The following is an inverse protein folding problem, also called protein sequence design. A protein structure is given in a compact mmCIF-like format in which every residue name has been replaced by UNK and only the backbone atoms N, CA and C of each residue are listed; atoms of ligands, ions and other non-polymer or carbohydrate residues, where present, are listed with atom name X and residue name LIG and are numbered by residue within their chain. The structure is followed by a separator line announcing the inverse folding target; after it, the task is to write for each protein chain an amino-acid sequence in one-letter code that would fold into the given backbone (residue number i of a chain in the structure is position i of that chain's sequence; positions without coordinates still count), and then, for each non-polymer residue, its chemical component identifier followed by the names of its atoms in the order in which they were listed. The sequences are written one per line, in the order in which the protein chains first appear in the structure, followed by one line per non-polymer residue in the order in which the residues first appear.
data_IF_509831911810
#
_entry.id   IF_509831911810
#
_cell.length_a   1.000
_cell.length_b   1.000
_cell.length_c   1.000
_cell.angle_alpha   90.00
_cell.angle_beta   90.00
_cell.angle_gamma   90.00
#
_symmetry.space_group_name_H-M   'P 1'
#
loop_
_entity.id
_entity.type
_entity.pdbx_description
1 polymer ?
#
# COMPACT_ATOMS: atom_id res chain seq x y z
N UNK A 1 0.90 -12.06 -0.97
CA UNK A 1 1.26 -10.64 -0.11
C UNK A 1 1.72 -9.94 -0.86
N UNK A 2 2.73 -9.47 -1.42
CA UNK A 2 2.99 -8.29 -2.38
C UNK A 2 1.90 -7.53 -3.26
N UNK A 3 1.00 -8.74 -4.07
CA UNK A 3 -0.27 -8.13 -4.70
C UNK A 3 -1.32 -7.01 -3.70
N UNK A 4 -1.13 -7.46 -2.43
CA UNK A 4 -2.17 -7.52 -1.74
C UNK A 4 -1.72 -6.17 -1.37
N UNK A 5 -0.07 -5.74 -0.97
CA UNK A 5 0.06 -4.27 -0.80
C UNK A 5 -0.36 -3.10 -1.91
N UNK A 6 0.75 -3.93 -3.33
CA UNK A 6 -0.31 -3.12 -4.09
C UNK A 6 -1.29 -2.60 -4.46
N UNK A 7 -2.44 -3.27 -4.41
CA UNK A 7 -3.93 -3.38 -4.35
C UNK A 7 -4.54 -2.36 -3.38
N UNK A 8 -3.86 -2.95 -1.87
CA UNK A 8 -4.03 -1.45 -0.52
C UNK A 8 -3.74 -0.26 -1.22
N UNK A 9 -2.48 0.00 -1.46
CA UNK A 9 -2.22 0.89 -1.59
C UNK A 9 -2.24 1.65 -2.58
N UNK A 10 -2.74 1.62 -4.42
CA UNK A 10 -3.48 1.69 -5.04
C UNK A 10 -4.94 2.23 -5.08
N UNK A 11 -5.59 1.28 -4.47
CA UNK A 11 -6.97 1.67 -4.46
C UNK A 11 -7.23 2.87 -3.14
N UNK A 12 -6.71 2.97 -2.25
CA UNK A 12 -6.93 3.79 -1.05
C UNK A 12 -6.39 5.05 -1.08
N UNK A 13 -4.79 5.06 -2.25
CA UNK A 13 -4.43 6.20 -2.58
C UNK A 13 -4.94 7.08 -3.76
N UNK A 14 -5.69 6.07 -4.37
CA UNK A 14 -6.84 6.28 -5.80
C UNK A 14 -8.01 7.43 -5.02
N UNK A 15 -8.25 6.65 -4.21
CA UNK A 15 -9.35 7.64 -3.60
C UNK A 15 -9.35 8.97 -2.95
N UNK A 16 -8.28 8.36 -2.32
CA UNK A 16 -8.13 10.22 -1.51
C UNK A 16 -8.03 11.07 -2.69
N UNK A 17 -7.12 10.86 -3.88
CA UNK A 17 -6.79 11.81 -4.96
C UNK A 17 -7.46 12.24 -5.46
N UNK A 18 -8.79 11.46 -5.56
CA UNK A 18 -10.15 11.73 -6.41
C UNK A 18 -10.97 12.56 -5.43
N UNK A 19 -10.97 12.39 -3.98
CA UNK A 19 -11.57 13.13 -2.93
C UNK A 19 -11.13 14.48 -2.99
N UNK A 20 -9.13 14.51 -3.14
CA UNK A 20 -8.63 15.75 -3.07
C UNK A 20 -8.84 16.78 -4.48
N UNK A 21 -9.23 16.21 -5.44
CA UNK A 21 -9.77 16.69 -6.84
C UNK A 21 -11.04 17.13 -6.43
N UNK A 22 -11.88 16.41 -6.09
CA UNK A 22 -12.89 17.23 -6.20
C UNK A 22 -13.29 17.69 -5.04
N UNK A 23 -12.13 18.02 -4.11
CA UNK A 23 -12.47 19.07 -2.81
C UNK A 23 -11.70 20.09 -3.37
N UNK A 24 -10.79 20.23 -4.69
CA UNK A 24 -10.45 21.35 -5.01
C UNK A 24 -11.20 22.11 -5.88
N UNK A 25 -11.97 21.28 -6.85
CA UNK A 25 -13.00 21.64 -8.04
C UNK A 25 -13.83 23.17 -6.82
N UNK A 26 -14.39 22.47 -5.47
CA UNK A 26 -15.15 23.14 -4.62
C UNK A 26 -14.44 24.52 -4.37
N UNK A 27 -12.89 24.52 -4.66
CA UNK A 27 -11.95 25.45 -3.41
C UNK A 27 -11.85 25.08 -2.61
N UNK A 28 -11.82 23.78 -2.08
CA UNK A 28 -11.34 23.45 -0.96
C UNK A 28 -10.12 22.45 -0.75
N UNK A 29 -8.88 23.11 0.10
CA UNK A 29 -8.02 22.25 -0.40
C UNK A 29 -7.49 21.21 0.93
N UNK A 30 -8.36 20.06 0.70
CA UNK A 30 -8.23 19.08 1.49
C UNK A 30 -6.90 18.40 1.88
N UNK A 31 -6.35 17.89 2.98
CA UNK A 31 -4.65 17.52 3.76
C UNK A 31 -4.49 15.99 2.79
N UNK A 32 -3.44 15.88 2.47
CA UNK A 32 -2.77 14.96 1.38
C UNK A 32 -2.97 13.63 2.45
N UNK A 33 -3.14 12.21 2.09
CA UNK A 33 -3.10 11.66 3.02
C UNK A 33 -2.03 10.00 2.43
N UNK A 34 -1.59 10.46 1.10
CA UNK A 34 -0.07 9.57 1.16
C UNK A 34 1.00 10.10 0.30
N UNK A 35 2.41 9.85 0.74
CA UNK A 35 3.66 10.23 0.21
C UNK A 35 4.52 9.06 -0.50
N UNK A 36 4.13 8.73 -1.16
CA UNK A 36 5.35 7.08 -1.83
C UNK A 36 5.79 6.67 -0.49
N UNK A 37 5.05 6.01 -0.21
CA UNK A 37 4.90 4.87 1.54
C UNK A 37 6.12 4.14 1.37
N UNK A 38 6.01 3.31 0.91
CA UNK A 38 6.86 1.86 0.13
C UNK A 38 8.22 2.55 -0.51
N UNK A 39 8.67 4.09 -0.21
CA UNK A 39 9.99 4.08 -0.71
C UNK A 39 10.87 5.09 1.20
N UNK A 40 9.79 4.61 1.80
CA UNK A 40 10.17 5.06 3.33
C UNK A 40 11.58 3.80 3.60
N UNK A 41 12.16 4.62 4.15
CA UNK A 41 14.02 3.58 4.48
C UNK A 41 13.20 3.41 5.96
N UNK A 42 12.94 3.40 6.77
CA UNK A 42 12.22 3.18 8.05
C UNK A 42 10.56 3.06 8.40
N UNK A 43 10.38 2.13 9.13
CA UNK A 43 8.83 2.32 9.43
C UNK A 43 8.07 3.46 9.92
N UNK A 44 9.18 4.62 10.99
CA UNK A 44 8.49 5.90 11.21
C UNK A 44 8.40 6.69 9.85
N UNK A 45 9.26 6.47 8.95
CA UNK A 45 9.12 7.27 7.65
C UNK A 45 8.15 7.13 6.81
N UNK A 46 7.58 5.22 7.35
CA UNK A 46 6.08 5.07 6.49
C UNK A 46 5.33 5.14 6.77
N UNK A 47 4.91 5.68 8.24
CA UNK A 47 3.59 6.07 8.89
C UNK A 47 3.57 7.31 8.82
N UNK A 48 4.62 8.43 8.30
CA UNK A 48 4.84 9.97 8.49
C UNK A 48 4.49 9.47 6.60
N UNK A 49 4.42 8.66 5.76
CA UNK A 49 3.85 8.58 4.57
C UNK A 49 2.17 7.93 3.87
N UNK A 50 2.20 7.48 4.73
CA UNK A 50 0.97 6.34 4.71
C UNK A 50 -0.30 6.79 5.48
N UNK A 51 -1.70 7.02 4.85
CA UNK A 51 -2.85 7.57 5.41
C UNK A 51 -2.38 8.62 6.73
N UNK A 52 -1.87 9.82 6.18
CA UNK A 52 -0.76 10.57 6.82
C UNK A 52 -1.99 11.48 7.81
N UNK A 53 -3.24 12.07 7.40
CA UNK A 53 -4.57 12.57 7.97
C UNK A 53 -4.88 11.73 9.26
N UNK A 54 -5.61 10.14 9.66
CA UNK A 54 -4.93 8.89 10.64
C UNK A 54 -3.86 9.25 11.41
N UNK A 55 -3.01 9.17 11.11
CA UNK A 55 -1.60 8.97 12.01
C UNK A 55 -1.37 10.73 12.66
N UNK A 56 -2.10 11.56 12.32
CA UNK A 56 -1.88 13.08 12.70
C UNK A 56 -3.12 13.06 13.50
N UNK A 57 -4.01 12.26 13.37
CA UNK A 57 -5.49 12.09 14.50
C UNK A 57 -5.01 11.54 15.62
N UNK A 58 -4.49 9.93 15.22
CA UNK A 58 -3.73 9.15 16.37
C UNK A 58 -3.03 10.20 17.30
N UNK A 59 -2.01 11.02 16.62
CA UNK A 59 -1.07 11.95 17.08
C UNK A 59 -1.75 12.99 18.40
N UNK A 60 -2.55 13.77 17.75
CA UNK A 60 -3.20 14.92 18.13
C UNK A 60 -4.25 14.49 19.62
N UNK A 61 -5.20 13.37 19.35
CA UNK A 61 -6.06 12.89 20.19
C UNK A 61 -5.56 11.60 20.92
N UNK A 62 -4.71 10.68 20.67
CA UNK A 62 -4.35 10.03 21.72
C UNK A 62 -2.56 9.80 22.29
N UNK A 63 -1.61 9.90 20.83
CA UNK A 63 0.12 10.07 21.97
C UNK A 63 0.12 11.22 22.52
N UNK A 64 -0.18 12.42 21.92
CA UNK A 64 -0.03 13.85 22.93
C UNK A 64 -0.56 13.64 24.39
N UNK A 65 -1.74 13.53 24.20
CA UNK A 65 -2.75 13.24 25.63
C UNK A 65 -2.34 12.02 26.49
N UNK A 66 -1.71 10.97 26.23
CA UNK A 66 -0.82 10.08 26.78
C UNK A 66 0.72 10.39 27.51
N UNK A 67 0.76 11.84 26.97
CA UNK A 67 2.33 12.61 27.58
C UNK A 67 3.20 12.03 26.48
N UNK A 68 3.04 12.24 25.21
CA UNK A 68 3.94 12.05 23.96
C UNK A 68 5.53 11.72 24.54
N UNK A 69 6.50 12.73 24.24
CA UNK A 69 8.03 12.09 24.67
C UNK A 69 7.85 12.54 25.99
N UNK A 70 7.18 13.10 26.33
CA UNK A 70 7.30 13.76 27.77
C UNK A 70 8.05 13.35 28.98
N UNK A 71 8.10 11.90 29.34
CA UNK A 71 7.74 11.22 30.02
C UNK A 71 8.95 9.88 29.89
N UNK A 72 9.84 9.85 29.17
CA UNK A 72 11.22 9.66 28.86
C UNK A 72 10.90 8.53 27.97
N UNK A 73 11.93 7.61 27.64
CA UNK A 73 11.91 6.56 26.86
C UNK A 73 10.60 5.39 26.50
N UNK A 74 10.61 4.73 27.92
CA UNK A 74 10.10 3.59 28.53
C UNK A 74 8.02 4.20 28.24
N UNK A 75 8.12 4.93 28.92
CA UNK A 75 6.66 5.90 28.31
C UNK A 75 6.62 6.37 26.70
N UNK A 76 6.86 6.93 26.34
CA UNK A 76 7.22 6.85 24.61
C UNK A 76 6.84 5.55 24.03
N UNK A 77 7.66 4.21 24.16
CA UNK A 77 7.36 2.78 23.84
C UNK A 77 6.14 2.69 23.80
N UNK A 78 5.02 2.77 25.41
CA UNK A 78 4.45 1.77 25.68
C UNK A 78 3.31 2.99 25.17
N UNK A 79 3.12 4.33 24.98
CA UNK A 79 2.54 5.08 24.42
C UNK A 79 2.45 4.72 22.54
N UNK A 80 3.17 4.74 21.91
CA UNK A 80 3.47 4.32 20.39
C UNK A 80 2.86 3.10 20.36
N UNK A 81 3.27 1.88 21.25
CA UNK A 81 2.12 0.72 21.12
C UNK A 81 0.39 1.20 21.08
N UNK A 82 0.76 1.68 22.38
CA UNK A 82 -0.98 2.04 22.72
C UNK A 82 -2.00 2.49 21.65
N UNK A 83 -1.12 3.41 20.72
CA UNK A 83 -1.48 3.91 19.18
C UNK A 83 -2.05 2.64 18.27
N UNK A 84 -1.13 2.48 18.70
CA UNK A 84 -0.69 1.31 16.94
C UNK A 84 -2.10 0.33 17.46
N UNK A 85 -2.09 -0.29 18.92
CA UNK A 85 -3.32 -1.37 19.18
C UNK A 85 -4.52 -0.31 18.95
N UNK A 86 -4.70 0.72 19.59
CA UNK A 86 -5.60 1.73 18.95
C UNK A 86 -6.63 1.71 17.51
N UNK A 87 -4.98 1.97 16.82
CA UNK A 87 -5.76 2.61 15.23
C UNK A 87 -5.69 0.67 14.98
N UNK A 88 -5.35 -0.62 15.30
CA UNK A 88 -5.85 -1.42 15.16
C UNK A 88 -7.14 -2.27 15.34
N UNK A 89 -7.93 -1.61 16.43
CA UNK A 89 -9.28 -1.40 16.89
C UNK A 89 -10.20 -0.60 16.30
N UNK A 90 -9.63 0.43 15.57
CA UNK A 90 -9.76 1.76 14.89
C UNK A 90 -10.56 1.01 13.49
N UNK A 91 -9.91 -0.28 12.90
CA UNK A 91 -10.11 -0.51 11.99
C UNK A 91 -11.14 -1.90 11.76
N UNK A 92 -11.24 -2.60 13.20
CA UNK A 92 -12.74 -3.54 12.99
C UNK A 92 -12.04 -4.13 14.76
N UNK A 93 -13.52 -5.30 14.22
CA UNK A 93 -13.19 -6.05 15.55
C UNK A 93 -12.78 -7.50 15.82
N UNK A 94 -12.02 -7.85 14.52
CA UNK A 94 -11.22 -9.00 14.16
C UNK A 94 -9.71 -9.12 14.67
N UNK A 95 -9.88 -10.49 15.55
CA UNK A 95 -8.28 -10.18 16.44
C UNK A 95 -7.17 -9.96 15.39
N UNK A 96 -6.86 -10.23 13.77
CA UNK A 96 -6.39 -9.73 13.15
C UNK A 96 -6.04 -8.12 13.00
N UNK A 97 -6.46 -7.58 12.62
CA UNK A 97 -6.48 -5.61 13.10
C UNK A 97 -5.76 -5.89 14.49
N UNK A 98 -5.87 -6.19 15.53
CA UNK A 98 -5.14 -6.17 16.69
C UNK A 98 -3.66 -6.12 16.90
N UNK A 99 -3.92 -7.59 15.95
CA UNK A 99 -1.91 -8.19 16.12
C UNK A 99 -1.46 -7.76 14.77
N UNK A 100 -2.30 -7.13 13.69
CA UNK A 100 -1.54 -5.84 12.84
C UNK A 100 -0.94 -4.79 13.56
N UNK A 101 -1.86 -4.18 14.50
CA UNK A 101 -1.36 -3.50 15.27
C UNK A 101 -0.23 -3.35 16.21
N UNK A 102 -0.36 -4.38 17.07
CA UNK A 102 0.48 -4.91 17.80
C UNK A 102 2.03 -5.02 16.70
N UNK A 103 2.01 -5.51 15.79
CA UNK A 103 3.38 -5.79 15.01
C UNK A 103 3.63 -4.39 14.43
N UNK A 104 2.97 -3.25 14.19
CA UNK A 104 3.25 -2.37 13.74
C UNK A 104 3.91 -1.17 14.54
N UNK A 105 3.48 -1.64 15.94
CA UNK A 105 3.72 -1.61 17.86
C UNK A 105 5.37 -1.64 18.13
N UNK A 106 5.39 -2.55 18.01
CA UNK A 106 6.58 -3.73 18.40
C UNK A 106 7.56 -3.27 17.43
N UNK A 107 7.18 -2.69 15.73
CA UNK A 107 8.02 -2.96 15.33
C UNK A 107 8.81 -1.39 15.15
N UNK A 108 7.85 -0.63 15.55
CA UNK A 108 8.06 1.03 15.54
C UNK A 108 9.24 1.52 17.25
N UNK A 109 9.03 0.76 18.21
CA UNK A 109 9.50 0.86 19.89
C UNK A 109 10.95 -0.12 19.33
N UNK A 110 11.35 -1.27 18.50
CA UNK A 110 12.14 -1.84 18.15
C UNK A 110 12.82 -0.29 17.55
N UNK A 111 12.51 -0.33 16.29
CA UNK A 111 13.09 0.96 15.75
C UNK A 111 13.51 2.28 16.69
N UNK A 112 12.80 2.63 17.34
CA UNK A 112 13.44 3.70 18.04
C UNK A 112 14.28 3.06 19.25
N UNK A 113 14.66 1.99 19.56
CA UNK A 113 15.57 1.39 20.79
C UNK A 113 16.99 1.50 20.15
N UNK A 114 16.95 0.86 18.48
CA UNK A 114 18.06 0.52 17.79
C UNK A 114 18.68 1.54 17.21
N UNK A 115 17.72 2.27 17.03
CA UNK A 115 17.91 3.74 16.18
C UNK A 115 18.41 3.73 14.60
N UNK A 116 17.71 3.19 14.01
CA UNK A 116 18.13 2.68 12.11
C UNK A 116 18.39 3.48 12.00
N UNK A 117 17.44 4.59 12.18
CA UNK A 117 18.33 5.62 11.01
C UNK A 117 19.75 6.19 11.24
N UNK A 118 20.63 5.84 12.11
CA UNK A 118 21.80 6.28 12.66
C UNK A 118 22.39 5.13 12.49
N UNK A 119 22.11 3.51 11.34
CA UNK A 119 22.65 2.42 11.12
C UNK A 119 23.04 3.21 9.90
N UNK A 120 24.41 2.79 9.85
CA UNK A 120 25.23 2.86 8.35
C UNK A 120 24.83 2.07 7.40
N UNK A 121 23.34 1.59 6.94
CA UNK A 121 23.52 0.81 5.77
C UNK A 121 22.93 1.15 4.30
N UNK A 122 23.19 1.18 3.63
CA UNK A 122 22.59 1.41 2.30
C UNK A 122 20.87 1.92 2.43
N UNK A 123 20.59 2.90 1.34
CA UNK A 123 19.59 3.12 1.68
C UNK A 123 18.37 2.47 1.03
N UNK A 124 18.50 1.58 0.08
CA UNK A 124 18.04 0.55 -0.57
C UNK A 124 17.51 -0.35 -0.08
N UNK A 125 18.87 -0.73 0.75
CA UNK A 125 18.57 -2.11 2.20
C UNK A 125 17.33 -1.96 3.02
N UNK A 126 17.56 -0.60 3.68
CA UNK A 126 16.59 -0.24 4.19
C UNK A 126 15.34 -0.08 3.77
N UNK A 127 15.00 0.19 2.53
CA UNK A 127 13.93 0.75 1.97
C UNK A 127 13.46 -0.71 1.88
N UNK A 128 13.84 -1.88 1.31
CA UNK A 128 13.53 -2.86 0.80
C UNK A 128 12.82 -3.86 2.35
N UNK A 129 13.89 -3.89 3.40
CA UNK A 129 13.47 -4.66 4.65
C UNK A 129 12.14 -3.46 5.40
N UNK A 130 12.39 -2.62 5.31
CA UNK A 130 10.94 -1.61 5.81
C UNK A 130 9.37 -2.18 4.93
N UNK A 131 10.06 -2.08 3.60
CA UNK A 131 8.83 -2.79 2.28
C UNK A 131 8.32 -4.01 2.80
N UNK A 132 9.25 -5.36 3.08
CA UNK A 132 9.17 -6.38 3.46
C UNK A 132 8.78 -6.72 4.74
N UNK A 133 8.87 -5.68 5.92
CA UNK A 133 8.04 -5.51 7.39
C UNK A 133 6.45 -5.44 7.25
N UNK A 134 6.43 -4.16 6.47
CA UNK A 134 4.78 -3.50 6.08
C UNK A 134 3.98 -4.28 4.77
N UNK A 135 4.64 -5.44 4.43
CA UNK A 135 4.24 -6.17 3.50
C UNK A 135 3.32 -7.36 4.53
N UNK A 136 4.31 -8.38 4.86
CA UNK A 136 4.43 -9.01 6.08
C UNK A 136 3.22 -8.57 6.89
N UNK A 137 3.04 -7.20 7.57
CA UNK A 137 1.88 -6.92 8.15
C UNK A 137 0.90 -6.97 7.39
N UNK A 138 0.84 -6.44 5.68
CA UNK A 138 -0.72 -6.35 5.12
C UNK A 138 -1.23 -7.63 5.34
N UNK A 139 -0.22 -8.63 5.24
CA UNK A 139 -1.36 -10.03 5.57
C UNK A 139 -1.86 -9.97 6.70
N UNK A 140 -2.08 -9.63 7.80
CA UNK A 140 -2.71 -9.68 8.96
C UNK A 140 -4.14 -8.99 8.35
N UNK A 141 -4.04 -7.79 7.78
CA UNK A 141 -4.80 -7.05 7.63
C UNK A 141 -5.58 -7.64 6.41
N UNK A 142 -4.80 -7.99 5.64
CA UNK A 142 -6.23 -8.94 4.45
C UNK A 142 -6.70 -10.44 4.93
N UNK A 143 -6.36 -11.15 6.03
CA UNK A 143 -5.91 -12.47 6.53
C UNK A 143 -8.19 -12.52 7.54
N UNK A 144 -8.78 -13.31 7.14
CA UNK A 144 -10.08 -12.98 7.21
C UNK A 144 -10.23 -14.10 8.81
N UNK A 145 -8.83 -14.70 9.42
CA UNK A 145 -8.77 -15.26 10.66
C UNK A 145 -6.88 -15.25 11.03
N UNK A 146 -7.06 -15.35 12.01
CA UNK A 146 -5.54 -15.71 12.27
C UNK A 146 -4.86 -16.88 11.97
N UNK A 147 -5.84 -17.81 12.32
CA UNK A 147 -5.42 -19.57 11.22
C UNK A 147 -5.02 -19.05 9.83
N UNK A 148 -5.73 -18.26 8.80
CA UNK A 148 -5.36 -17.91 7.93
C UNK A 148 -4.28 -16.93 7.69
N UNK A 149 -4.03 -16.19 8.48
CA UNK A 149 -2.57 -15.52 8.39
C UNK A 149 -1.59 -16.51 8.98
N UNK A 150 -1.51 -17.72 9.47
CA UNK A 150 -0.75 -18.47 9.80
C UNK A 150 -0.39 -19.14 9.11
N UNK A 151 -1.22 -19.73 8.29
CA UNK A 151 -1.61 -20.11 6.88
C UNK A 151 -0.51 -20.02 5.68
N UNK A 152 -0.87 -18.64 5.20
CA UNK A 152 -0.46 -17.98 4.39
C UNK A 152 1.59 -17.56 5.05
N UNK A 153 1.94 -17.28 6.22
CA UNK A 153 3.09 -17.25 6.76
C UNK A 153 3.69 -18.62 6.94
N UNK A 154 2.97 -19.84 7.22
CA UNK A 154 3.80 -21.12 7.00
C UNK A 154 4.21 -21.37 5.59
N UNK A 155 3.10 -21.13 4.34
CA UNK A 155 3.56 -21.05 3.47
C UNK A 155 4.85 -20.58 2.64
N UNK A 156 4.96 -19.09 3.02
CA UNK A 156 5.72 -18.26 3.02
C UNK A 156 7.30 -18.64 3.34
N UNK A 157 7.15 -20.04 4.50
CA UNK A 157 8.49 -19.86 5.38
C UNK A 157 8.96 -21.15 4.55
N UNK A 158 8.14 -22.55 4.55
CA UNK A 158 8.02 -23.82 3.68
C UNK A 158 8.72 -23.38 2.78
N UNK A 159 8.46 -22.71 1.79
CA UNK A 159 8.45 -22.28 0.46
C UNK A 159 7.88 -22.91 -0.53
N UNK A 160 8.38 -23.09 -2.12
CA UNK A 160 8.30 -23.68 -3.06
C UNK A 160 7.88 -23.29 -4.29
N UNK A 161 7.91 -23.27 -5.31
CA UNK A 161 7.04 -22.79 -6.65
C UNK A 161 6.16 -23.03 -6.97
N UNK A 162 5.11 -23.26 -6.19
CA UNK A 162 3.56 -23.57 -6.07
C UNK A 162 3.14 -23.30 -7.63
N UNK A 163 2.23 -23.38 -7.76
CA UNK A 163 1.66 -22.47 -9.28
C UNK A 163 1.07 -21.50 -8.53
N UNK A 164 1.01 -20.74 -9.61
CA UNK A 164 0.13 -19.25 -9.23
C UNK A 164 -1.51 -19.82 -9.16
N UNK A 165 -2.35 -19.16 -8.41
CA UNK A 165 -3.69 -19.49 -8.49
C UNK A 165 -4.45 -18.94 -9.77
N UNK A 166 -4.94 -20.31 -10.14
CA UNK A 166 -5.51 -20.08 -11.34
C UNK A 166 -6.76 -19.10 -11.60
N UNK A 167 -7.33 -18.72 -10.55
CA UNK A 167 -8.56 -17.72 -10.99
C UNK A 167 -7.39 -16.15 -11.21
N UNK A 168 -6.67 -15.95 -10.48
CA UNK A 168 -5.77 -14.84 -10.75
C UNK A 168 -5.77 -14.91 -11.89
N UNK A 169 -4.64 -15.86 -12.58
CA UNK A 169 -4.51 -15.71 -14.25
C UNK A 169 -5.69 -16.14 -15.14
N UNK A 170 -6.75 -16.47 -14.46
CA UNK A 170 -8.01 -16.63 -15.61
C UNK A 170 -8.15 -14.53 -15.56
N UNK A 171 -8.46 -14.34 -14.63
CA UNK A 171 -8.73 -12.84 -14.09
C UNK A 171 -8.07 -11.92 -15.42
N UNK A 172 -6.59 -12.29 -15.58
CA UNK A 172 -5.82 -11.44 -16.36
C UNK A 172 -6.18 -11.66 -17.93
N UNK A 173 -6.39 -13.10 -18.11
CA UNK A 173 -7.09 -13.34 -19.05
C UNK A 173 -8.39 -12.79 -20.44
N UNK A 174 -9.20 -12.52 -19.21
CA UNK A 174 -10.08 -11.72 -19.71
C UNK A 174 -10.12 -10.32 -20.16
N UNK A 175 -9.20 -9.52 -19.98
CA UNK A 175 -8.38 -8.07 -20.15
C UNK A 175 -8.45 -8.07 -21.53
N UNK A 176 -8.62 -6.77 -22.10
CA UNK A 176 -8.97 -6.39 -23.38
C UNK A 176 -7.65 -6.04 -23.83
N UNK A 177 -6.60 -5.51 -22.70
CA UNK A 177 -4.97 -5.66 -23.03
C UNK A 177 -4.17 -6.76 -23.21
N UNK A 178 -5.07 -7.82 -22.26
CA UNK A 178 -4.41 -9.31 -22.98
C UNK A 178 -4.83 -9.84 -24.35
N UNK A 179 -6.05 -9.19 -24.85
CA UNK A 179 -6.90 -9.94 -25.95
C UNK A 179 -5.93 -9.38 -27.59
N UNK A 180 -5.67 -7.77 -26.99
CA UNK A 180 -4.25 -7.13 -27.73
C UNK A 180 -2.93 -7.76 -28.21
N UNK A 181 -2.63 -7.98 -26.71
CA UNK A 181 -1.30 -8.91 -26.94
C UNK A 181 -1.31 -10.27 -27.76
N UNK A 182 -2.36 -10.99 -27.64
CA UNK A 182 -2.92 -12.22 -28.62
C UNK A 182 -3.17 -11.32 -29.91
N UNK A 183 -3.39 -10.91 -30.36
CA UNK A 183 -3.59 -10.18 -31.96
C UNK A 183 -2.30 -9.61 -32.30
N UNK A 184 -1.21 -9.01 -30.97
CA UNK A 184 -0.24 -8.97 -31.88
C UNK A 184 1.00 -10.26 -31.79
N UNK A 185 0.38 -11.38 -31.57
CA UNK A 185 1.57 -12.24 -32.13
C UNK A 185 1.96 -12.73 -31.01
N UNK A 186 1.75 -12.69 -29.44
CA UNK A 186 2.64 -12.82 -28.22
C UNK A 186 1.47 -14.00 -27.71
N UNK A 187 0.21 -14.72 -27.89
CA UNK A 187 -0.62 -15.51 -28.00
C UNK A 187 -0.62 -16.94 -27.53
N UNK A 188 0.62 -17.51 -28.34
CA UNK A 188 1.29 -18.52 -27.69
C UNK A 188 2.06 -18.69 -26.59
N UNK A 189 3.03 -17.61 -26.05
CA UNK A 189 3.56 -17.38 -25.46
C UNK A 189 2.63 -17.19 -24.02
N UNK A 190 1.72 -16.52 -24.19
CA UNK A 190 0.88 -16.37 -22.39
C UNK A 190 -0.05 -17.88 -22.17
N UNK A 191 -0.36 -18.29 -23.39
CA UNK A 191 -0.93 -19.47 -23.15
C UNK A 191 -0.30 -20.71 -22.53
N UNK A 192 1.19 -20.59 -23.37
CA UNK A 192 2.34 -21.44 -22.35
C UNK A 192 2.66 -21.28 -20.91
N UNK A 193 2.68 -19.51 -20.93
CA UNK A 193 2.94 -19.64 -19.86
C UNK A 193 2.14 -18.52 -19.11
N UNK A 194 0.82 -19.09 -18.27
CA UNK A 194 -0.44 -18.15 -18.12
C UNK A 194 0.22 -16.90 -16.66
N UNK A 195 0.83 -17.34 -16.11
CA UNK A 195 1.47 -16.12 -15.28
C UNK A 195 2.54 -15.18 -15.39
N UNK A 196 2.37 -15.34 -16.72
CA UNK A 196 3.20 -14.22 -17.61
C UNK A 196 3.43 -12.77 -17.09
N UNK A 197 1.61 -12.29 -17.56
CA UNK A 197 1.25 -11.41 -17.46
C UNK A 197 0.77 -10.97 -16.14
N UNK A 198 0.46 -11.80 -15.05
CA UNK A 198 0.56 -11.57 -13.59
C UNK A 198 1.69 -11.20 -13.01
N UNK A 199 2.90 -11.83 -13.30
CA UNK A 199 4.17 -11.58 -13.02
C UNK A 199 4.56 -10.43 -13.46
N UNK A 200 4.36 -9.89 -14.53
CA UNK A 200 4.95 -8.66 -15.12
C UNK A 200 4.12 -7.53 -15.07
N UNK A 201 3.02 -7.32 -14.69
CA UNK A 201 2.24 -6.50 -14.27
C UNK A 201 2.91 -6.13 -12.97
N UNK A 202 2.48 -7.25 -12.02
CA UNK A 202 3.08 -6.74 -10.61
C UNK A 202 4.68 -6.36 -10.50
N UNK A 203 5.40 -6.78 -11.18
CA UNK A 203 6.64 -6.14 -11.15
C UNK A 203 6.72 -4.60 -11.66
N UNK A 204 6.11 -4.39 -12.79
CA UNK A 204 5.94 -3.03 -13.09
C UNK A 204 5.54 -2.20 -12.37
N UNK A 205 4.24 -2.57 -11.63
CA UNK A 205 3.57 -1.77 -9.90
C UNK A 205 4.52 -1.50 -9.15
N UNK A 206 5.24 -2.79 -9.12
CA UNK A 206 6.61 -2.46 -7.63
C UNK A 206 7.56 -1.27 -8.58
N UNK A 207 8.06 -1.53 -9.80
CA UNK A 207 8.97 -0.78 -9.94
C UNK A 207 8.50 0.76 -9.95
N UNK A 208 7.15 0.61 -10.44
CA UNK A 208 6.61 2.02 -10.91
C UNK A 208 6.35 2.64 -9.10
N UNK A 209 5.95 1.94 -8.26
CA UNK A 209 6.48 2.64 -6.66
C UNK A 209 7.59 3.18 -6.17
N UNK A 210 8.57 2.40 -6.79
CA UNK A 210 9.69 2.91 -6.35
C UNK A 210 10.96 3.81 -7.30
N UNK A 211 10.01 4.30 -8.23
CA UNK A 211 10.75 4.71 -9.12
C UNK A 211 10.31 6.13 -9.51
N UNK A 212 8.53 5.86 -9.75
CA UNK A 212 8.21 7.09 -10.37
C UNK A 212 7.81 8.09 -9.31
N UNK A 213 7.49 9.75 -9.51
CA UNK A 213 6.97 10.51 -8.91
C UNK A 213 5.23 10.13 -8.30
N UNK A 214 5.00 10.85 -7.58
CA UNK A 214 3.85 10.34 -6.94
C UNK A 214 2.75 11.13 -7.48
N UNK A 215 1.33 11.65 -7.11
CA UNK A 215 0.38 12.34 -8.01
C UNK A 215 0.56 13.85 -7.62
N UNK A 216 1.16 13.96 -6.23
CA UNK A 216 1.52 15.57 -5.66
C UNK A 216 2.17 16.09 -6.18
N UNK A 217 3.38 15.09 -6.12
CA UNK A 217 4.78 15.52 -7.23
C UNK A 217 4.50 15.97 -8.32
N UNK A 218 3.37 14.98 -9.21
CA UNK A 218 3.31 15.80 -10.68
C UNK A 218 2.41 16.65 -10.41
N UNK A 219 1.65 16.91 -9.91
CA UNK A 219 0.51 18.49 -9.89
C UNK A 219 0.97 19.16 -9.85
N UNK A 220 1.95 19.23 -8.71
CA UNK A 220 2.88 20.93 -8.15
C UNK A 220 3.48 21.42 -9.15
N UNK A 221 3.99 20.60 -10.16
CA UNK A 221 4.95 21.37 -11.69
C UNK A 221 4.05 21.65 -12.91
N UNK A 222 2.56 20.79 -12.45
CA UNK A 222 1.68 20.62 -13.49
C UNK A 222 1.37 21.53 -14.40
N UNK A 223 1.73 21.93 -15.75
CA UNK A 223 1.40 22.83 -16.87
C UNK A 223 0.49 22.05 -17.63
N UNK A 224 -0.90 23.01 -17.60
CA UNK A 224 -1.85 22.81 -18.66
C UNK A 224 -1.65 23.21 -20.01
N UNK A 225 -1.35 22.01 -20.77
CA UNK A 225 -0.96 21.96 -22.23
C UNK A 225 -1.87 21.18 -22.89
N UNK A 226 -2.08 21.30 -23.78
CA UNK A 226 -2.84 20.42 -25.43
C UNK A 226 -2.61 18.79 -24.79
N UNK A 227 -1.10 19.12 -24.44
CA UNK A 227 -0.42 17.23 -24.32
C UNK A 227 -0.77 16.97 -22.86
N UNK A 228 -0.87 17.49 -21.95
CA UNK A 228 -1.35 16.83 -20.83
C UNK A 228 -2.94 16.73 -20.96
N UNK A 229 -3.70 17.61 -21.57
CA UNK A 229 -5.29 17.33 -21.71
C UNK A 229 -5.31 16.14 -22.50
N UNK A 230 -4.71 16.22 -23.63
CA UNK A 230 -5.20 14.61 -24.60
C UNK A 230 -4.46 13.42 -23.64
N UNK A 231 -3.98 13.79 -22.90
CA UNK A 231 -3.21 12.39 -22.13
C UNK A 231 -4.00 11.99 -20.97
N UNK A 232 -4.61 12.90 -19.90
CA UNK A 232 -5.37 12.95 -19.12
C UNK A 232 -6.90 12.28 -19.70
N UNK A 233 -7.23 12.67 -21.07
CA UNK A 233 -8.48 12.93 -21.27
C UNK A 233 -8.33 10.92 -22.37
N UNK A 234 -7.43 10.68 -22.79
CA UNK A 234 -6.99 9.22 -23.04
C UNK A 234 -6.80 8.24 -22.10
N UNK A 235 -6.30 8.38 -21.08
CA UNK A 235 -6.02 7.52 -19.99
C UNK A 235 -7.78 7.56 -19.27
N UNK A 236 -8.24 8.86 -18.82
CA UNK A 236 -9.80 8.33 -18.36
C UNK A 236 -10.62 7.55 -19.63
N UNK A 237 -10.42 8.22 -20.63
CA UNK A 237 -11.48 6.96 -21.52
C UNK A 237 -10.93 5.45 -21.48
N UNK A 238 -9.86 5.04 -21.66
CA UNK A 238 -9.35 4.25 -21.69
C UNK A 238 -9.91 2.92 -19.66
N UNK A 239 -9.45 4.23 -19.11
CA UNK A 239 -9.90 3.24 -17.89
C UNK A 239 -11.34 3.27 -17.82
N UNK A 240 -12.62 3.63 -18.44
CA UNK A 240 -13.41 3.82 -18.80
C UNK A 240 -13.87 2.26 -19.03
N UNK A 241 -13.23 2.48 -20.41
CA UNK A 241 -13.28 0.74 -21.22
C UNK A 241 -13.05 -0.60 -20.62
N UNK A 242 -11.92 -0.22 -20.05
CA UNK A 242 -11.12 -1.30 -19.65
C UNK A 242 -11.22 -1.85 -18.01
N UNK A 243 -12.11 -0.65 -17.32
CA UNK A 243 -12.62 -0.89 -15.84
C UNK A 243 -14.03 -0.39 -15.17
N UNK A 244 -14.78 -0.73 -16.33
CA UNK A 244 -15.99 -0.59 -16.24
C UNK A 244 -17.23 -1.57 -15.41
N UNK A 245 -15.96 -2.47 -15.18
CA UNK A 245 -16.60 -3.60 -13.45
C UNK A 245 -17.05 -2.98 -12.58
N UNK A 246 -18.08 -3.14 -11.45
CA UNK A 246 -17.93 -2.12 -10.27
C UNK A 246 -17.40 -2.69 -9.36
N UNK A 247 -16.56 -2.17 -8.69
CA UNK A 247 -15.29 -3.21 -7.84
C UNK A 247 -16.28 -2.10 -6.81
N UNK A 248 -16.40 -3.17 -5.23
CA UNK A 248 -16.04 -2.67 -4.14
C UNK A 248 -15.31 -1.48 -3.35
N UNK A 249 -15.27 -0.12 -2.85
CA UNK A 249 -13.35 -0.32 -2.28
C UNK A 249 -13.42 -1.22 -1.35
N UNK A 250 -11.65 -1.51 -0.96
CA UNK A 250 -11.36 -2.53 -0.51
C UNK A 250 -11.77 -2.27 1.14
N UNK A 251 -12.12 -1.01 1.83
CA UNK A 251 -12.33 -0.96 2.59
C UNK A 251 -14.18 -1.37 3.62
N UNK A 252 -14.90 -1.76 2.38
CA UNK A 252 -16.13 -2.55 3.12
C UNK A 252 -16.00 -3.75 2.83
N UNK A 253 -14.83 -4.54 2.70
CA UNK A 253 -14.48 -5.79 2.72
C UNK A 253 -13.86 -6.20 4.31
N UNK A 254 -14.35 -5.38 5.17
CA UNK A 254 -12.98 -5.56 6.34
C UNK A 254 -14.68 -5.41 7.36
#
# INVERSE_FOLDING_TARGET
MVCYSLQIYFDFSGYCDMAYGMGYMLGLKLPVNFNSPYKADSISAFWDRWHMTLTRFFTKYIYIPLGGNRKGKARTCTNVLAVFLVSGLWHGANWTFILWGAMHGIVSVFERLVNIPALKIPKFVKVGITFLLVTFAWSLFRAQSVSDALLLWNQLFHGGAGSIYQPITDSFQDLIEISFLYRAGLGSIISRFPYLPVVTFTAASLLACFTMRNTQEKTSDLKFTNRTLLTAAGVMFWSIISLSEISEFLYFNF
#
